data_IF_840096331537
#
_entry.id   IF_840096331537
#
_cell.length_a   1.000
_cell.length_b   1.000
_cell.length_c   1.000
_cell.angle_alpha   90.00
_cell.angle_beta   90.00
_cell.angle_gamma   90.00
#
_symmetry.space_group_name_H-M   'P 1'
#
loop_
_entity.id
_entity.type
_entity.pdbx_description
1 polymer ?
#
# COMPACT_ATOMS: atom_id res chain seq x y z
N UNK A 1 2.29 -3.53 3.19
CA UNK A 1 2.20 -3.89 4.59
C UNK A 1 2.12 -3.87 5.80
N UNK A 2 0.78 -3.57 6.48
CA UNK A 2 1.03 -2.41 7.97
C UNK A 2 1.47 -3.00 8.52
N UNK A 3 2.37 -1.90 10.18
CA UNK A 3 2.87 -1.98 11.08
C UNK A 3 2.04 -1.53 12.38
N UNK A 4 2.15 -1.59 13.33
CA UNK A 4 1.82 -1.06 14.93
C UNK A 4 2.01 0.28 14.50
N UNK A 5 2.36 1.01 14.08
CA UNK A 5 1.75 2.22 13.31
C UNK A 5 0.59 3.21 13.35
N UNK A 6 0.00 2.08 12.41
CA UNK A 6 -1.80 1.50 11.64
C UNK A 6 -2.27 1.37 12.95
N UNK A 7 -3.81 1.50 12.87
CA UNK A 7 -4.33 0.67 13.80
C UNK A 7 -4.96 -0.68 13.35
N UNK A 8 -4.86 -0.99 12.54
CA UNK A 8 -5.01 -2.37 12.09
C UNK A 8 -3.86 -3.48 12.49
N UNK A 9 -2.93 -3.04 12.55
CA UNK A 9 -1.62 -4.24 13.20
C UNK A 9 -1.40 -4.32 14.26
N UNK A 10 -0.78 -5.16 14.58
CA UNK A 10 -0.30 -4.99 15.73
C UNK A 10 1.76 -5.93 16.00
N UNK A 11 2.19 -5.52 14.81
CA UNK A 11 3.16 -6.18 14.59
C UNK A 11 3.99 -4.44 14.28
N UNK A 12 5.08 -5.16 15.36
CA UNK A 12 5.80 -3.58 16.07
C UNK A 12 7.35 -3.49 14.36
N UNK A 13 7.61 -2.61 13.92
CA UNK A 13 8.47 -2.40 12.50
C UNK A 13 9.68 -2.92 12.41
N UNK A 14 10.39 -3.42 14.16
CA UNK A 14 11.43 -3.76 14.39
C UNK A 14 10.87 -5.65 13.82
N UNK A 15 9.73 -5.81 14.47
CA UNK A 15 9.49 -7.93 13.94
C UNK A 15 9.16 -7.99 12.73
N UNK A 16 8.16 -7.10 11.72
CA UNK A 16 8.49 -7.07 9.99
C UNK A 16 9.48 -7.18 9.98
N UNK A 17 10.58 -6.77 10.27
CA UNK A 17 12.36 -6.44 9.75
C UNK A 17 12.55 -7.80 10.00
N UNK A 18 12.65 -8.16 11.45
CA UNK A 18 13.27 -9.63 11.44
C UNK A 18 12.88 -10.79 10.59
N UNK A 19 11.05 -10.79 10.98
CA UNK A 19 10.64 -11.87 9.91
C UNK A 19 10.87 -11.45 8.53
N UNK A 20 11.31 -10.45 7.79
CA UNK A 20 11.58 -10.66 6.56
C UNK A 20 12.32 -11.33 5.93
N UNK A 21 13.76 -10.97 6.93
CA UNK A 21 14.89 -11.27 7.02
C UNK A 21 14.85 -12.98 7.17
N UNK A 22 14.31 -13.70 7.92
CA UNK A 22 14.32 -14.92 8.53
C UNK A 22 13.69 -15.36 7.27
N UNK A 23 12.48 -14.93 6.46
CA UNK A 23 12.05 -15.21 5.26
C UNK A 23 12.86 -15.13 3.97
N UNK A 24 14.30 -14.69 3.83
CA UNK A 24 15.06 -14.65 3.17
C UNK A 24 14.53 -13.49 1.86
N UNK A 25 13.54 -12.53 2.31
CA UNK A 25 12.86 -11.30 1.46
C UNK A 25 13.98 -10.47 1.49
N UNK A 26 14.35 -9.89 0.16
CA UNK A 26 14.85 -8.98 -0.01
C UNK A 26 14.88 -7.38 0.16
N UNK A 27 13.21 -7.19 -0.25
CA UNK A 27 12.45 -5.83 -0.37
C UNK A 27 11.51 -6.16 0.67
N UNK A 28 11.02 -5.31 0.76
CA UNK A 28 9.84 -4.92 2.42
C UNK A 28 9.23 -3.49 2.07
N UNK A 29 8.01 -3.42 1.92
CA UNK A 29 7.30 -2.07 1.68
C UNK A 29 6.40 -2.24 2.84
N UNK A 30 6.66 -1.06 3.77
CA UNK A 30 5.55 -0.87 4.89
C UNK A 30 4.73 0.31 3.93
N UNK A 31 3.37 0.25 4.50
CA UNK A 31 2.13 1.26 3.55
C UNK A 31 1.26 1.45 4.53
N UNK A 32 1.81 1.93 5.87
CA UNK A 32 0.92 2.24 7.22
C UNK A 32 -0.48 3.44 6.48
N UNK A 33 -1.43 3.07 6.84
CA UNK A 33 -2.97 4.22 6.81
C UNK A 33 -2.22 5.88 7.66
N UNK A 34 -2.02 6.48 6.20
CA UNK A 34 -1.49 7.78 6.75
C UNK A 34 -0.71 8.42 7.44
N UNK A 35 0.45 7.25 7.31
CA UNK A 35 1.39 7.66 8.21
C UNK A 35 3.36 7.02 7.79
N UNK A 36 4.16 7.47 7.95
CA UNK A 36 5.78 7.35 7.00
C UNK A 36 6.15 7.00 8.21
N UNK A 37 5.94 6.87 9.62
CA UNK A 37 6.39 6.87 10.52
C UNK A 37 7.00 5.06 10.70
N UNK A 38 6.15 4.09 10.74
CA UNK A 38 6.54 2.97 10.60
C UNK A 38 7.12 2.02 9.78
N UNK A 39 7.59 2.91 8.83
CA UNK A 39 8.02 2.54 7.10
C UNK A 39 9.86 3.03 7.41
N UNK A 40 9.81 4.28 8.06
CA UNK A 40 11.12 5.06 8.11
C UNK A 40 11.68 4.02 9.69
N UNK A 41 11.22 4.01 10.65
CA UNK A 41 11.52 3.09 11.83
C UNK A 41 12.02 1.65 10.90
N UNK A 42 11.19 0.84 10.52
CA UNK A 42 11.89 -0.10 9.76
C UNK A 42 13.13 0.27 8.69
N UNK A 43 13.23 0.85 8.01
CA UNK A 43 14.18 1.37 7.05
C UNK A 43 15.41 1.21 8.00
N UNK A 44 15.48 2.22 8.91
CA UNK A 44 16.66 2.71 10.06
C UNK A 44 16.97 1.46 10.79
N UNK A 45 16.05 0.24 10.75
CA UNK A 45 16.57 -1.13 11.48
C UNK A 45 16.78 -1.88 10.64
N UNK A 46 16.76 -1.89 9.50
CA UNK A 46 16.65 -3.11 8.04
C UNK A 46 18.07 -3.28 8.03
N UNK A 47 18.72 -4.42 8.30
CA UNK A 47 20.45 -4.48 7.85
C UNK A 47 20.41 -4.42 5.86
N UNK A 48 21.57 -4.45 5.67
CA UNK A 48 21.79 -4.31 4.21
C UNK A 48 21.28 -4.99 3.47
N UNK A 49 20.75 -6.81 3.56
CA UNK A 49 20.44 -7.63 2.75
C UNK A 49 18.63 -7.12 2.47
N UNK A 50 18.14 -6.15 3.43
CA UNK A 50 16.78 -6.17 3.23
C UNK A 50 16.32 -4.29 3.07
N UNK A 51 16.13 -4.53 1.68
CA UNK A 51 15.61 -3.39 1.49
C UNK A 51 13.67 -2.66 1.82
N UNK A 52 14.19 -1.89 2.74
CA UNK A 52 12.95 -1.04 3.19
C UNK A 52 12.40 -0.04 1.84
N UNK A 53 11.16 -0.40 1.54
CA UNK A 53 10.75 0.86 0.70
C UNK A 53 9.41 1.78 1.84
N UNK A 54 9.59 3.20 1.56
CA UNK A 54 8.72 3.95 2.25
C UNK A 54 7.43 4.19 1.68
N UNK A 55 6.25 3.72 2.31
CA UNK A 55 5.20 3.95 1.67
C UNK A 55 3.68 4.23 2.57
N UNK A 56 2.99 4.18 1.87
CA UNK A 56 1.45 4.67 2.68
C UNK A 56 0.23 4.02 1.81
N UNK A 57 -0.59 3.55 2.81
CA UNK A 57 -2.05 3.21 2.16
C UNK A 57 -2.56 4.54 2.39
N UNK A 58 -3.44 5.48 1.54
CA UNK A 58 -3.41 6.56 0.93
C UNK A 58 -5.00 6.67 0.96
N UNK A 59 -5.72 6.97 1.92
CA UNK A 59 -7.25 6.78 2.23
C UNK A 59 -7.76 8.15 1.07
N UNK A 60 -8.66 7.71 -0.12
CA UNK A 60 -8.72 8.92 -0.76
C UNK A 60 -10.53 9.06 -0.92
N UNK A 61 -10.96 10.03 -1.57
CA UNK A 61 -12.58 9.77 -1.66
C UNK A 61 -13.38 8.74 -2.44
N UNK A 62 -12.30 8.81 -3.41
CA UNK A 62 -12.61 7.46 -4.07
C UNK A 62 -12.13 5.82 -4.05
N UNK A 63 -11.72 5.39 -2.78
CA UNK A 63 -10.64 4.70 -1.94
C UNK A 63 -9.28 4.28 -1.72
N UNK A 64 -9.31 3.26 -1.58
CA UNK A 64 -7.20 3.43 -1.09
C UNK A 64 -6.27 3.72 -2.30
N UNK A 65 -5.13 3.63 -2.26
CA UNK A 65 -4.26 3.82 -2.89
C UNK A 65 -2.99 3.49 -2.35
N UNK A 66 -1.96 2.80 -2.96
CA UNK A 66 -0.68 2.73 -2.32
C UNK A 66 0.30 3.69 -3.25
N UNK A 67 0.71 4.37 -1.68
CA UNK A 67 2.46 5.07 -2.77
C UNK A 67 3.15 4.39 -1.91
N UNK A 68 4.56 4.53 -2.81
CA UNK A 68 5.70 4.12 -2.64
C UNK A 68 7.04 5.06 -3.36
N UNK A 69 7.94 4.82 -2.26
CA UNK A 69 8.59 5.50 -2.52
C UNK A 69 8.22 7.05 -1.98
N UNK A 70 7.39 7.54 -0.73
CA UNK A 70 7.25 8.79 -0.25
C UNK A 70 8.33 9.07 0.63
N UNK A 71 8.54 10.59 0.52
CA UNK A 71 9.23 11.10 1.33
C UNK A 71 8.72 12.09 2.55
N UNK A 72 6.93 12.33 2.42
CA UNK A 72 6.38 13.16 3.29
C UNK A 72 4.73 12.49 3.11
N UNK A 73 3.76 12.36 3.69
CA UNK A 73 2.62 11.30 4.23
C UNK A 73 1.34 12.21 3.15
N UNK A 74 0.91 11.89 2.44
CA UNK A 74 -0.09 12.23 1.10
C UNK A 74 -1.36 12.40 2.16
N UNK A 75 -2.16 13.91 1.93
CA UNK A 75 -3.11 14.03 3.18
C UNK A 75 -4.60 12.99 2.67
N UNK A 76 -4.92 12.60 3.48
CA UNK A 76 -6.26 12.24 3.44
C UNK A 76 -7.23 12.64 2.87
N UNK A 77 -8.40 11.96 2.22
CA UNK A 77 -9.87 12.22 1.81
C UNK A 77 -9.79 13.17 0.48
N UNK A 78 -8.58 13.17 -0.37
CA UNK A 78 -8.09 13.57 -1.29
C UNK A 78 -8.78 13.08 -2.76
N UNK A 79 -9.25 13.33 -3.76
CA UNK A 79 -9.73 13.13 -4.74
C UNK A 79 -8.68 11.97 -5.92
N UNK A 80 -9.06 10.82 -6.10
CA UNK A 80 -8.06 9.63 -6.81
C UNK A 80 -6.91 10.50 -7.30
N UNK A 81 -7.22 11.64 -7.97
CA UNK A 81 -6.67 11.88 -9.02
C UNK A 81 -5.53 12.75 -8.16
N UNK A 82 -6.08 13.49 -7.43
CA UNK A 82 -5.41 14.28 -6.28
C UNK A 82 -4.29 13.70 -5.59
N UNK A 83 -4.83 12.50 -5.06
CA UNK A 83 -3.55 11.78 -4.25
C UNK A 83 -2.62 11.13 -5.53
N UNK A 84 -3.30 10.43 -6.48
CA UNK A 84 -2.20 10.03 -7.45
C UNK A 84 -1.28 11.35 -7.89
N UNK A 85 -1.71 12.51 -7.93
CA UNK A 85 -0.51 13.68 -8.46
C UNK A 85 0.51 13.92 -7.14
N UNK A 86 -0.39 13.92 -5.70
CA UNK A 86 0.86 14.04 -4.51
C UNK A 86 1.25 13.18 -4.56
N UNK A 87 1.35 11.90 -5.44
CA UNK A 87 2.14 10.54 -5.03
C UNK A 87 3.60 10.60 -5.83
N UNK A 88 3.21 11.08 -7.10
CA UNK A 88 3.62 11.37 -8.42
C UNK A 88 5.17 12.56 -8.39
N UNK A 89 4.48 13.83 -7.41
CA UNK A 89 5.44 14.68 -7.02
C UNK A 89 6.87 14.77 -6.26
N UNK A 90 6.30 13.69 -5.32
CA UNK A 90 7.39 12.66 -4.94
C UNK A 90 8.23 11.87 -5.28
N UNK A 91 8.16 11.61 -7.15
CA UNK A 91 8.72 10.65 -7.82
C UNK A 91 8.29 9.36 -7.25
N UNK A 92 7.22 9.23 -6.03
CA UNK A 92 6.87 7.81 -5.92
C UNK A 92 5.96 7.55 -6.86
N UNK A 93 5.78 5.88 -6.63
CA UNK A 93 4.74 4.94 -7.53
C UNK A 93 3.59 4.81 -6.58
N UNK A 94 2.62 4.76 -7.65
CA UNK A 94 0.99 4.56 -7.23
C UNK A 94 0.60 2.93 -7.47
N UNK A 95 -0.17 2.66 -6.79
CA UNK A 95 -0.51 1.70 -7.07
C UNK A 95 -1.82 1.06 -6.55
N UNK A 96 -2.87 0.56 -7.17
CA UNK A 96 -4.14 -0.37 -6.70
C UNK A 96 -3.73 -1.35 -5.57
N UNK A 97 -4.53 -1.02 -4.37
CA UNK A 97 -4.48 -2.01 -3.34
C UNK A 97 -5.56 -3.39 -3.73
N UNK A 98 -5.91 -4.79 -3.81
CA UNK A 98 -6.34 -5.50 -3.41
C UNK A 98 -7.98 -5.00 -4.19
N UNK A 99 -7.65 -4.64 -5.76
CA UNK A 99 -9.08 -4.24 -6.09
C UNK A 99 -9.87 -4.94 -6.55
N UNK A 100 -10.34 -6.31 -6.70
CA UNK A 100 -11.32 -7.08 -6.40
C UNK A 100 -11.35 -8.12 -5.62
N UNK A 101 -11.48 -7.52 -4.13
CA UNK A 101 -11.05 -7.86 -2.48
C UNK A 101 -13.00 -7.63 -2.41
N UNK A 102 -13.98 -7.81 -2.93
CA UNK A 102 -15.18 -8.12 -2.17
C UNK A 102 -15.29 -8.31 -0.73
N UNK A 103 -15.27 -9.07 0.38
CA UNK A 103 -14.90 -9.08 1.38
C UNK A 103 -14.34 -7.93 2.09
N UNK A 104 -13.93 -7.38 2.38
CA UNK A 104 -13.27 -6.59 2.67
C UNK A 104 -13.67 -4.76 2.74
N UNK A 105 -15.11 -4.66 1.75
CA UNK A 105 -15.34 -3.41 2.04
C UNK A 105 -15.83 -3.00 3.10
N UNK A 106 -15.50 -3.32 4.66
CA UNK A 106 -15.21 -2.67 5.75
C UNK A 106 -13.99 -2.04 6.42
N UNK A 107 -13.12 -2.76 5.19
CA UNK A 107 -11.56 -1.77 5.50
C UNK A 107 -11.11 -0.40 4.63
N UNK A 108 -11.81 -0.46 3.49
CA UNK A 108 -11.40 1.20 2.76
C UNK A 108 -11.42 1.00 1.45
N UNK A 109 -11.01 0.05 0.47
CA UNK A 109 -10.77 -0.13 -1.04
C UNK A 109 -12.73 0.16 -0.73
N UNK A 110 -12.64 1.47 -1.45
CA UNK A 110 -14.07 1.87 -1.84
C UNK A 110 -13.99 1.87 -3.74
N UNK A 111 -12.63 1.45 -4.25
CA UNK A 111 -12.84 1.51 -5.62
C UNK A 111 -13.28 -0.06 -6.16
N UNK A 112 -14.71 0.14 -5.73
CA UNK A 112 -15.71 -0.82 -6.02
C UNK A 112 -15.07 -1.92 -7.28
N UNK A 113 -15.54 -3.03 -7.21
CA UNK A 113 -15.10 -4.07 -8.77
C UNK A 113 -15.16 -3.41 -9.86
N UNK A 114 -16.37 -2.23 -10.09
CA UNK A 114 -16.49 -1.47 -11.00
C UNK A 114 -15.15 -1.11 -11.95
N UNK A 115 -15.37 -1.94 -12.64
CA UNK A 115 -14.27 -2.48 -14.01
C UNK A 115 -14.05 -0.43 -15.11
N UNK A 116 -15.25 -0.29 -15.04
CA UNK A 116 -14.96 1.05 -15.29
C UNK A 116 -13.91 2.05 -14.74
N UNK A 117 -14.58 2.07 -12.70
CA UNK A 117 -13.74 3.27 -11.98
C UNK A 117 -12.20 2.72 -12.42
N UNK A 118 -12.06 1.32 -12.20
CA UNK A 118 -10.51 0.48 -12.65
C UNK A 118 -10.29 1.03 -13.81
N UNK A 119 -10.28 0.89 -14.91
CA UNK A 119 -10.44 1.42 -16.24
C UNK A 119 -9.95 2.73 -16.40
N UNK A 120 -11.04 3.65 -15.76
CA UNK A 120 -10.31 5.07 -15.81
C UNK A 120 -8.57 5.77 -15.20
N UNK A 121 -8.75 4.34 -14.20
CA UNK A 121 -7.16 4.80 -13.62
C UNK A 121 -5.97 3.83 -14.61
N UNK A 122 -6.45 3.14 -15.02
CA UNK A 122 -5.52 2.48 -15.57
C UNK A 122 -4.13 2.96 -16.34
N UNK A 123 -4.23 4.24 -16.68
CA UNK A 123 -3.27 5.09 -16.70
C UNK A 123 -2.34 6.05 -16.06
N UNK A 124 -2.93 6.01 -14.95
CA UNK A 124 -2.70 7.12 -13.95
C UNK A 124 -1.60 5.81 -12.81
N UNK A 125 -1.98 4.49 -12.69
CA UNK A 125 -0.84 3.91 -11.60
C UNK A 125 -0.19 2.70 -12.48
N UNK A 126 1.03 2.60 -11.51
CA UNK A 126 2.30 2.12 -11.76
C UNK A 126 1.76 0.51 -11.66
N UNK A 127 1.71 -0.09 -10.68
CA UNK A 127 1.20 -1.49 -10.61
C UNK A 127 -0.22 -1.48 -9.68
N UNK A 128 -0.68 -2.88 -9.77
CA UNK A 128 -1.66 -3.73 -9.47
C UNK A 128 -1.46 -4.47 -8.35
N UNK A 129 -1.58 -4.95 -6.90
CA UNK A 129 -1.42 -5.83 -6.26
C UNK A 129 -2.24 -6.77 -6.49
N UNK A 130 -1.52 -8.18 -7.75
CA UNK A 130 -2.09 -9.10 -8.55
C UNK A 130 -2.18 -10.68 -7.29
N UNK A 131 -1.59 -10.14 -5.91
CA UNK A 131 -1.60 -11.29 -5.05
C UNK A 131 -1.75 -10.35 -3.49
N UNK A 132 -2.82 -11.28 -2.79
CA UNK A 132 -2.62 -10.21 -1.45
C UNK A 132 -3.31 -11.84 -0.85
N UNK A 133 -2.42 -11.65 0.04
CA UNK A 133 -2.35 -13.06 1.46
C UNK A 133 -3.78 -13.44 2.15
N UNK A 134 -4.35 -12.28 1.98
CA UNK A 134 -5.90 -12.34 2.75
C UNK A 134 -7.14 -12.19 2.05
N UNK A 135 -6.88 -12.31 0.64
CA UNK A 135 -7.95 -12.11 -0.80
C UNK A 135 -8.72 -13.83 -0.45
N UNK A 136 -10.26 -13.94 -0.19
CA UNK A 136 -10.66 -14.39 -0.66
C UNK A 136 -11.16 -14.98 -2.13
N UNK A 137 -11.59 -16.20 -2.39
CA UNK A 137 -12.01 -16.36 -3.65
C UNK A 137 -11.47 -15.66 -4.45
N UNK A 138 -11.84 -15.51 -6.22
CA UNK A 138 -10.79 -15.51 -7.31
C UNK A 138 -10.47 -14.29 -7.45
N UNK A 139 -10.35 -13.37 -6.25
CA UNK A 139 -9.79 -11.92 -6.71
C UNK A 139 -8.08 -11.47 -6.96
N UNK A 140 -7.44 -12.44 -6.44
CA UNK A 140 -5.87 -12.67 -6.95
C UNK A 140 -5.83 -12.96 -8.58
N UNK A 141 -6.71 -13.57 -9.03
CA UNK A 141 -6.29 -14.38 -10.44
C UNK A 141 -7.15 -13.31 -11.33
N UNK A 142 -8.44 -12.55 -10.64
CA UNK A 142 -8.77 -11.09 -11.70
C UNK A 142 -7.90 -10.26 -11.73
N UNK A 143 -7.01 -9.78 -10.81
CA UNK A 143 -6.09 -8.81 -10.40
C UNK A 143 -4.69 -9.77 -10.85
N UNK A 144 -4.55 -10.45 -11.70
CA UNK A 144 -3.41 -10.62 -12.36
C UNK A 144 -3.52 -11.01 -14.08
#
# INVERSE_FOLDING_TARGET
>A
MHSSASFDCLSRPADLVRAAVARGLTHLAITDHERLDGALRARDLAPPELRVIVGEEVRTAGGDLIGLYLERPVPAGLSVADAVAAIKEQGGLVGLPHPFDRFRSSGGSRIGPDEEALAGLAGRVDFVEAHNGRAIGGGNVRAA
#
